data_IF_370801218639
#
_entry.id   IF_370801218639
#
_cell.length_a   1.000
_cell.length_b   1.000
_cell.length_c   1.000
_cell.angle_alpha   90.00
_cell.angle_beta   90.00
_cell.angle_gamma   90.00
#
_symmetry.space_group_name_H-M   'P 1'
#
loop_
_entity.id
_entity.type
_entity.pdbx_description
1 polymer ?
#
# COMPACT_ATOMS: atom_id res chain seq x y z
N UNK A 1 9.67 -0.82 13.91
CA UNK A 1 10.87 -1.13 14.64
C UNK A 1 10.52 -2.76 14.83
N UNK A 2 9.45 -3.56 15.19
CA UNK A 2 9.30 -4.76 15.59
C UNK A 2 9.78 -5.73 14.28
N UNK A 3 9.20 -4.84 13.03
CA UNK A 3 9.40 -5.64 11.72
C UNK A 3 10.36 -5.78 11.15
N UNK A 4 11.43 -4.57 11.34
CA UNK A 4 13.05 -3.91 11.00
C UNK A 4 13.67 -5.22 11.68
N UNK A 5 13.80 -5.45 13.12
CA UNK A 5 14.51 -6.48 13.89
C UNK A 5 14.38 -7.54 13.50
N UNK A 6 12.64 -8.16 13.06
CA UNK A 6 12.70 -9.43 12.38
C UNK A 6 13.25 -9.94 11.28
N UNK A 7 13.30 -8.89 10.13
CA UNK A 7 13.94 -8.80 9.08
C UNK A 7 15.44 -9.13 9.42
N UNK A 8 15.71 -8.26 9.92
CA UNK A 8 17.76 -8.49 10.23
C UNK A 8 17.99 -9.24 10.99
N UNK A 9 17.29 -9.74 12.01
CA UNK A 9 17.24 -11.47 12.55
C UNK A 9 17.28 -12.50 11.81
N UNK A 10 16.03 -12.39 11.34
CA UNK A 10 15.71 -13.65 10.47
C UNK A 10 17.13 -14.08 8.79
N UNK A 11 17.69 -12.67 8.37
CA UNK A 11 18.68 -13.00 7.83
C UNK A 11 19.80 -13.32 8.26
N UNK A 12 20.27 -12.29 9.28
CA UNK A 12 21.85 -12.91 10.78
C UNK A 12 21.54 -14.43 10.39
N UNK A 13 20.38 -14.95 10.72
CA UNK A 13 20.02 -16.63 11.33
C UNK A 13 19.96 -17.29 10.30
N UNK A 14 19.38 -16.56 8.89
CA UNK A 14 20.23 -17.53 7.40
C UNK A 14 21.24 -17.60 7.38
N UNK A 15 22.20 -16.35 7.27
CA UNK A 15 23.53 -16.49 7.06
C UNK A 15 24.09 -17.81 7.75
N UNK A 16 24.04 -17.68 8.96
CA UNK A 16 24.61 -17.82 10.02
C UNK A 16 24.73 -19.69 10.02
N UNK A 17 23.83 -20.11 9.35
CA UNK A 17 22.98 -21.64 9.54
C UNK A 17 23.45 -22.33 8.59
N UNK A 18 23.46 -21.50 7.20
CA UNK A 18 23.87 -22.08 6.29
C UNK A 18 24.19 -20.85 4.85
N UNK A 19 25.43 -20.11 4.41
CA UNK A 19 25.50 -19.13 3.66
C UNK A 19 25.15 -19.57 2.51
N UNK A 20 25.40 -20.74 2.09
CA UNK A 20 24.94 -21.54 0.60
C UNK A 20 23.26 -21.27 0.47
N UNK A 21 22.74 -22.02 1.47
CA UNK A 21 21.35 -22.17 0.99
C UNK A 21 20.22 -20.48 1.27
N UNK A 22 21.33 -19.89 2.18
CA UNK A 22 20.97 -18.07 1.99
C UNK A 22 20.85 -17.51 0.55
N UNK A 23 21.58 -18.19 -0.70
CA UNK A 23 21.69 -17.50 -1.44
C UNK A 23 20.32 -17.93 -2.28
N UNK A 24 19.81 -18.85 -1.99
CA UNK A 24 18.68 -19.33 -2.80
C UNK A 24 17.30 -18.36 -1.92
N UNK A 25 17.37 -18.11 -0.55
CA UNK A 25 15.87 -17.73 0.21
C UNK A 25 16.51 -15.79 -0.68
N UNK A 26 17.91 -15.80 -0.72
CA UNK A 26 18.03 -14.22 -1.52
C UNK A 26 17.11 -13.53 -1.97
N UNK A 27 17.68 -14.94 -3.55
CA UNK A 27 17.50 -15.04 -5.27
C UNK A 27 15.89 -14.64 -4.76
N UNK A 28 15.13 -15.56 -3.94
CA UNK A 28 13.14 -15.60 -3.64
C UNK A 28 13.12 -14.26 -3.29
N UNK A 29 13.46 -13.30 -2.44
CA UNK A 29 13.55 -12.59 -1.85
C UNK A 29 13.49 -11.02 -3.06
N UNK A 30 14.86 -10.93 -3.27
CA UNK A 30 14.94 -9.77 -4.41
C UNK A 30 13.51 -10.09 -5.64
N UNK A 31 13.61 -11.48 -5.73
CA UNK A 31 12.11 -11.79 -7.00
C UNK A 31 10.96 -11.15 -6.00
N UNK A 32 10.53 -11.31 -5.11
CA UNK A 32 9.32 -11.44 -4.25
C UNK A 32 9.51 -9.27 -3.92
N UNK A 33 10.60 -8.62 -4.13
CA UNK A 33 10.37 -6.97 -4.11
C UNK A 33 10.78 -6.17 -5.50
N UNK A 34 11.28 -7.30 -6.23
CA UNK A 34 10.97 -6.71 -7.45
C UNK A 34 9.10 -6.58 -8.52
N UNK A 35 8.73 -7.93 -7.78
CA UNK A 35 7.42 -8.10 -8.08
C UNK A 35 6.30 -6.74 -6.93
N UNK A 36 7.03 -6.98 -6.07
CA UNK A 36 6.13 -5.74 -4.87
C UNK A 36 6.28 -4.38 -5.73
N UNK A 37 7.25 -3.69 -6.30
CA UNK A 37 7.74 -2.32 -6.87
C UNK A 37 7.09 -2.26 -8.19
N UNK A 38 7.23 -3.75 -9.33
CA UNK A 38 6.53 -3.49 -10.51
C UNK A 38 5.14 -3.10 -10.23
N UNK A 39 4.20 -3.88 -9.36
CA UNK A 39 2.95 -4.45 -8.79
C UNK A 39 2.23 -2.97 -8.41
N UNK A 40 3.61 -2.38 -7.24
CA UNK A 40 2.49 -1.25 -6.45
C UNK A 40 2.46 0.00 -7.60
N UNK A 41 3.53 0.34 -8.55
CA UNK A 41 3.76 1.10 -9.75
C UNK A 41 2.45 1.04 -10.82
N UNK A 42 1.99 -0.43 -11.13
CA UNK A 42 0.80 -0.41 -12.02
C UNK A 42 -0.55 0.04 -11.00
N UNK A 43 -0.68 -0.49 -9.94
CA UNK A 43 -1.73 -0.70 -8.84
C UNK A 43 -2.10 0.90 -8.72
N UNK A 44 -1.19 1.77 -8.60
CA UNK A 44 -1.19 3.34 -8.06
C UNK A 44 -1.86 4.37 -9.06
N UNK A 45 -1.30 3.77 -10.67
CA UNK A 45 -1.47 4.26 -11.41
C UNK A 45 -3.40 4.25 -11.76
N UNK A 46 -3.86 3.00 -11.89
CA UNK A 46 -5.48 2.29 -11.68
C UNK A 46 -6.19 2.81 -10.83
N UNK A 47 -5.76 2.77 -9.46
CA UNK A 47 -5.94 3.72 -8.42
C UNK A 47 -6.40 5.13 -8.48
N UNK A 48 -5.26 5.96 -9.30
CA UNK A 48 -5.31 6.95 -9.98
C UNK A 48 -6.45 7.63 -10.52
N UNK A 49 -6.87 6.66 -11.68
CA UNK A 49 -7.83 6.37 -12.64
C UNK A 49 -9.38 6.46 -12.27
N UNK A 50 -8.79 5.12 -11.27
CA UNK A 50 -10.39 4.89 -10.06
C UNK A 50 -11.17 6.29 -9.11
N UNK A 51 -10.01 6.57 -8.89
CA UNK A 51 -10.20 8.02 -8.19
C UNK A 51 -10.71 9.40 -8.96
N UNK A 52 -10.18 9.42 -10.55
CA UNK A 52 -10.68 10.55 -10.92
C UNK A 52 -12.08 10.03 -11.58
N UNK A 53 -12.46 9.05 -12.03
CA UNK A 53 -13.84 8.45 -12.34
C UNK A 53 -14.60 8.42 -11.18
N UNK A 54 -14.55 8.39 -9.86
CA UNK A 54 -15.24 8.16 -8.61
C UNK A 54 -15.35 9.73 -8.50
N UNK A 55 -14.44 10.84 -8.69
CA UNK A 55 -14.68 12.52 -8.40
C UNK A 55 -15.64 12.84 -9.64
N UNK A 56 -15.56 12.37 -10.82
CA UNK A 56 -16.26 12.67 -11.96
C UNK A 56 -18.14 12.14 -11.99
N UNK A 57 -18.20 10.86 -11.29
CA UNK A 57 -19.36 10.74 -10.92
C UNK A 57 -20.60 11.19 -9.81
N UNK A 58 -19.12 11.44 -8.99
CA UNK A 58 -20.00 12.49 -7.82
C UNK A 58 -20.37 13.80 -7.63
N UNK A 59 -19.19 14.48 -8.75
CA UNK A 59 -19.63 16.20 -9.06
C UNK A 59 -20.77 15.59 -10.02
N UNK A 60 -20.86 15.10 -10.72
CA UNK A 60 -22.06 14.86 -12.09
C UNK A 60 -23.12 14.46 -11.32
N UNK A 61 -23.17 13.68 -9.88
CA UNK A 61 -24.32 14.07 -9.28
C UNK A 61 -24.72 14.89 -8.35
N UNK A 62 -24.14 15.69 -7.99
CA UNK A 62 -24.15 16.72 -6.80
C UNK A 62 -24.84 17.93 -8.06
N UNK A 63 -24.35 17.97 -9.19
CA UNK A 63 -24.88 18.78 -9.98
C UNK A 63 -26.26 18.52 -10.65
N UNK A 64 -26.78 17.16 -10.54
CA UNK A 64 -28.07 16.73 -10.93
C UNK A 64 -28.89 17.00 -9.53
N UNK A 65 -28.73 16.70 -8.66
CA UNK A 65 -29.10 16.31 -7.78
C UNK A 65 -29.18 18.13 -6.94
N UNK A 66 -28.69 19.22 -7.26
CA UNK A 66 -28.98 20.70 -6.88
C UNK A 66 -29.62 21.22 -8.28
N UNK A 67 -29.85 20.71 -9.50
CA UNK A 67 -30.35 21.23 -10.45
C UNK A 67 -31.31 20.60 -10.76
N UNK A 68 -32.04 19.67 -10.48
CA UNK A 68 -33.23 18.67 -10.67
C UNK A 68 -34.67 19.28 -10.94
N UNK A 69 -34.69 20.52 -9.81
CA UNK A 69 -36.31 21.56 -10.51
C UNK A 69 -35.65 21.77 -12.22
N UNK A 70 -34.73 22.39 -12.50
CA UNK A 70 -34.29 22.85 -13.84
C UNK A 70 -34.15 21.53 -14.85
N UNK A 71 -34.03 20.45 -14.83
CA UNK A 71 -33.56 19.24 -15.28
C UNK A 71 -34.82 18.60 -15.73
N UNK A 72 -36.26 18.82 -14.37
CA UNK A 72 -37.27 18.49 -14.76
C UNK A 72 -38.11 19.41 -15.96
N UNK A 73 -37.95 20.29 -15.78
CA UNK A 73 -38.27 22.44 -16.61
C UNK A 73 -38.18 21.64 -18.29
N UNK A 74 -36.69 21.04 -18.49
CA UNK A 74 -36.20 20.51 -19.69
C UNK A 74 -36.21 18.98 -19.96
N UNK A 75 -36.89 18.41 -19.41
CA UNK A 75 -37.05 17.28 -19.51
C UNK A 75 -35.88 16.31 -19.83
N UNK A 76 -34.63 16.40 -19.10
CA UNK A 76 -33.35 15.80 -19.47
C UNK A 76 -33.16 14.51 -18.59
N UNK A 77 -33.88 13.77 -17.90
CA UNK A 77 -33.32 12.95 -17.07
C UNK A 77 -33.22 11.76 -18.16
N UNK A 78 -34.00 11.23 -19.02
CA UNK A 78 -33.07 10.13 -20.18
C UNK A 78 -32.08 10.77 -20.02
N UNK A 79 -31.66 11.71 -20.78
CA UNK A 79 -29.95 11.74 -21.25
C UNK A 79 -29.32 11.93 -19.97
N UNK A 80 -29.44 12.57 -18.61
CA UNK A 80 -28.82 12.53 -17.59
C UNK A 80 -28.52 10.74 -16.95
N UNK A 81 -29.59 10.52 -17.20
CA UNK A 81 -29.61 8.49 -16.71
C UNK A 81 -28.60 7.97 -18.04
N UNK A 82 -28.69 8.66 -19.13
CA UNK A 82 -27.53 7.54 -20.11
C UNK A 82 -26.09 8.56 -19.81
N UNK A 83 -25.73 9.64 -19.46
CA UNK A 83 -24.89 9.67 -19.05
C UNK A 83 -24.13 9.63 -17.34
N UNK A 84 -25.36 9.43 -16.79
CA UNK A 84 -24.88 8.32 -15.37
C UNK A 84 -24.14 7.47 -15.58
N UNK A 85 -25.12 6.08 -16.46
CA UNK A 85 -24.29 5.04 -16.80
C UNK A 85 -23.24 4.98 -17.63
N UNK A 86 -22.81 6.09 -18.34
CA UNK A 86 -21.74 6.29 -19.08
C UNK A 86 -20.43 6.47 -17.51
N UNK A 87 -20.76 7.26 -16.82
CA UNK A 87 -19.76 7.68 -15.89
C UNK A 87 -19.66 6.45 -15.34
N UNK A 88 -20.63 5.44 -14.44
CA UNK A 88 -20.57 4.51 -13.91
C UNK A 88 -19.74 3.65 -14.21
N UNK A 89 -20.11 3.02 -15.25
CA UNK A 89 -19.53 2.38 -16.37
C UNK A 89 -18.08 2.49 -16.47
N UNK A 90 -17.62 3.69 -16.45
CA UNK A 90 -16.07 4.05 -16.41
C UNK A 90 -14.95 3.63 -15.18
N UNK A 91 -16.53 3.94 -14.18
CA UNK A 91 -15.70 3.51 -12.99
C UNK A 91 -15.66 2.48 -12.88
N UNK A 92 -16.88 1.38 -13.13
CA UNK A 92 -16.36 -0.05 -12.68
C UNK A 92 -15.56 -0.27 -13.44
N UNK A 93 -15.14 -0.22 -14.87
CA UNK A 93 -13.49 -0.82 -15.23
C UNK A 93 -12.59 -0.43 -14.74
N UNK A 94 -12.64 1.10 -14.26
CA UNK A 94 -11.26 1.83 -13.66
C UNK A 94 -11.03 0.59 -12.29
N UNK A 95 -11.98 0.87 -11.45
CA UNK A 95 -11.95 -0.32 -10.62
C UNK A 95 -11.86 -1.38 -10.01
N UNK A 96 -12.26 -1.84 -11.25
CA UNK A 96 -12.00 -3.87 -11.52
C UNK A 96 -10.53 -3.87 -11.97
N UNK A 97 -9.92 -2.78 -12.64
CA UNK A 97 -8.66 -2.75 -12.82
C UNK A 97 -7.69 -2.58 -11.45
N UNK A 98 -8.28 -1.41 -10.47
CA UNK A 98 -7.36 -1.42 -9.20
C UNK A 98 -7.60 -2.52 -8.60
N UNK A 99 -8.61 -3.16 -8.16
CA UNK A 99 -9.09 -4.00 -7.56
C UNK A 99 -8.18 -5.22 -7.70
N UNK A 100 -8.33 -5.29 -9.42
CA UNK A 100 -7.56 -7.15 -9.84
C UNK A 100 -6.04 -7.12 -9.35
N UNK A 101 -5.08 -5.82 -9.39
CA UNK A 101 -3.74 -5.53 -9.33
C UNK A 101 -3.29 -5.52 -7.85
N UNK A 102 -4.32 -4.80 -7.20
CA UNK A 102 -3.99 -4.47 -5.83
C UNK A 102 -4.65 -5.87 -4.98
N UNK A 103 -5.44 -6.83 -5.25
CA UNK A 103 -5.96 -7.86 -5.24
C UNK A 103 -5.18 -9.45 -5.06
N UNK A 104 -4.20 -9.41 -6.13
CA UNK A 104 -3.24 -10.13 -6.92
C UNK A 104 -1.79 -9.99 -5.98
N UNK A 105 -1.60 -9.08 -5.38
CA UNK A 105 -0.67 -8.85 -4.63
C UNK A 105 0.17 -9.82 -3.38
N UNK A 106 -0.80 -9.89 -2.90
CA UNK A 106 -0.53 -11.36 -1.50
C UNK A 106 -0.55 -12.47 -2.29
N UNK A 107 -1.92 -12.88 -2.79
CA UNK A 107 -1.88 -14.27 -3.66
C UNK A 107 -0.77 -14.88 -4.01
N UNK A 108 -0.08 -13.76 -4.84
CA UNK A 108 1.02 -13.84 -5.48
C UNK A 108 2.45 -14.11 -4.64
N UNK A 109 2.78 -13.38 -3.31
CA UNK A 109 3.34 -12.90 -2.40
C UNK A 109 3.72 -14.39 -1.57
N UNK A 110 2.40 -14.99 -1.56
CA UNK A 110 2.61 -15.92 -0.78
C UNK A 110 2.69 -17.35 -1.58
N UNK A 111 2.34 -17.83 -3.06
CA UNK A 111 2.64 -18.44 -4.09
C UNK A 111 4.53 -18.38 -3.80
N UNK A 112 4.74 -17.45 -3.96
CA UNK A 112 6.57 -17.00 -4.29
C UNK A 112 6.61 -17.49 -3.25
N UNK A 113 6.73 -17.27 -1.53
CA UNK A 113 7.20 -17.68 -0.70
C UNK A 113 7.13 -19.28 -0.40
N UNK A 114 5.74 -20.10 -1.14
CA UNK A 114 5.79 -21.68 -0.82
C UNK A 114 6.43 -21.99 -1.80
N UNK A 115 7.22 -21.38 -2.87
CA UNK A 115 8.27 -21.67 -4.08
C UNK A 115 9.57 -21.68 -3.65
N UNK A 116 9.39 -21.01 -2.82
CA UNK A 116 11.03 -20.78 -2.09
C UNK A 116 11.26 -21.72 -0.83
N UNK A 117 10.29 -21.90 -0.20
CA UNK A 117 10.29 -22.98 1.09
C UNK A 117 10.24 -24.28 0.51
N UNK A 118 9.50 -24.79 -0.60
CA UNK A 118 9.70 -25.77 -1.43
C UNK A 118 10.77 -25.89 -1.87
N UNK A 119 11.96 -24.88 -2.67
CA UNK A 119 12.87 -25.42 -3.28
C UNK A 119 14.08 -25.28 -2.09
N UNK A 120 14.18 -24.46 -0.85
CA UNK A 120 14.71 -24.66 0.07
C UNK A 120 14.95 -26.08 0.59
N UNK A 121 13.67 -26.55 1.00
CA UNK A 121 13.66 -27.65 1.16
C UNK A 121 14.15 -28.74 0.70
N UNK A 122 14.21 -28.86 -0.68
CA UNK A 122 14.66 -29.50 -1.79
C UNK A 122 16.14 -29.78 -1.92
N UNK A 123 16.42 -28.63 -2.11
CA UNK A 123 18.07 -28.43 -2.13
C UNK A 123 19.14 -28.78 -0.31
N UNK A 124 17.91 -28.11 0.60
CA UNK A 124 18.32 -28.29 1.97
C UNK A 124 18.60 -29.88 2.29
N UNK A 125 17.49 -30.33 1.64
CA UNK A 125 17.82 -32.43 1.81
C UNK A 125 18.51 -32.77 1.34
N UNK A 126 18.93 -32.36 0.15
CA UNK A 126 19.90 -32.63 -1.11
C UNK A 126 21.24 -32.46 0.09
N UNK A 127 21.60 -31.60 0.78
CA UNK A 127 22.44 -30.97 1.38
C UNK A 127 22.62 -32.00 2.67
N UNK A 128 21.34 -32.32 3.70
CA UNK A 128 21.31 -33.36 4.47
C UNK A 128 21.86 -34.70 3.98
N UNK A 129 21.37 -34.71 2.99
CA UNK A 129 21.99 -36.74 2.28
C UNK A 129 23.31 -36.43 2.01
N UNK A 130 23.90 -35.60 1.53
CA UNK A 130 25.65 -35.54 1.57
C UNK A 130 26.13 -35.22 3.01
N UNK A 131 25.70 -35.39 4.45
CA UNK A 131 26.44 -35.25 5.29
C UNK A 131 26.71 -33.38 5.26
N UNK A 132 26.64 -32.55 4.64
CA UNK A 132 27.01 -31.26 4.42
C UNK A 132 26.29 -30.13 5.88
N UNK A 133 25.10 -30.47 6.14
CA UNK A 133 24.22 -29.96 7.35
C UNK A 133 23.47 -31.07 8.07
N UNK A 134 23.11 -30.94 9.24
CA UNK A 134 22.63 -31.24 10.04
C UNK A 134 21.13 -31.40 10.06
N UNK A 135 19.98 -32.46 10.47
CA UNK A 135 18.83 -32.29 10.15
C UNK A 135 18.34 -31.20 10.94
N UNK A 136 18.58 -31.03 11.72
CA UNK A 136 18.32 -29.75 12.92
C UNK A 136 18.63 -28.53 12.67
N UNK A 137 19.66 -28.53 12.12
CA UNK A 137 20.28 -26.96 11.28
C UNK A 137 19.32 -27.32 9.98
N UNK A 138 18.58 -27.81 9.38
CA UNK A 138 17.79 -27.87 7.93
C UNK A 138 16.39 -27.88 8.88
N UNK A 139 16.26 -28.23 9.91
CA UNK A 139 14.59 -27.71 10.40
C UNK A 139 14.59 -26.28 10.94
N UNK A 140 15.54 -25.88 11.56
CA UNK A 140 15.60 -24.59 12.25
C UNK A 140 15.31 -23.66 10.71
N UNK A 141 16.44 -23.95 9.56
CA UNK A 141 16.53 -23.31 8.76
C UNK A 141 15.15 -23.05 7.90
N UNK A 142 14.35 -24.01 7.66
CA UNK A 142 13.09 -24.24 7.17
C UNK A 142 11.96 -23.07 7.82
N UNK A 143 12.23 -23.14 8.95
CA UNK A 143 11.65 -22.49 10.12
C UNK A 143 11.50 -20.95 9.60
N UNK A 144 13.18 -20.33 9.33
CA UNK A 144 13.16 -19.05 9.07
C UNK A 144 12.81 -18.51 8.11
N UNK A 145 13.35 -19.26 6.75
CA UNK A 145 12.89 -19.21 5.22
C UNK A 145 11.08 -19.01 5.82
N UNK A 146 10.44 -20.04 6.11
CA UNK A 146 9.01 -19.66 6.16
C UNK A 146 8.39 -17.77 6.72
N UNK A 147 9.20 -17.98 7.94
CA UNK A 147 9.28 -16.24 8.30
C UNK A 147 9.74 -14.72 7.38
N UNK A 148 10.54 -15.33 6.17
CA UNK A 148 10.84 -14.11 5.71
C UNK A 148 9.57 -13.42 4.95
N UNK A 149 8.39 -14.11 4.31
CA UNK A 149 7.41 -13.53 3.74
C UNK A 149 6.44 -12.44 4.46
N UNK A 150 6.10 -12.54 5.43
CA UNK A 150 5.45 -11.38 6.19
C UNK A 150 5.76 -10.40 6.73
N UNK A 151 7.19 -10.17 7.31
CA UNK A 151 8.19 -8.82 7.15
C UNK A 151 7.92 -7.98 6.29
N UNK A 152 8.31 -8.35 5.02
CA UNK A 152 8.44 -7.80 3.69
C UNK A 152 7.11 -6.70 3.91
N UNK A 153 5.83 -7.51 3.80
CA UNK A 153 4.52 -6.80 3.77
C UNK A 153 4.67 -5.70 4.88
N UNK A 154 4.57 -5.93 6.06
CA UNK A 154 5.15 -5.22 7.21
C UNK A 154 5.88 -3.89 7.17
N UNK A 155 6.82 -4.58 7.11
CA UNK A 155 7.84 -2.98 6.74
C UNK A 155 7.39 -1.81 5.30
N UNK A 156 6.68 -2.64 4.54
CA UNK A 156 6.08 -1.59 3.29
C UNK A 156 4.88 -0.61 3.78
N UNK A 157 4.13 -1.20 4.61
CA UNK A 157 3.20 -0.54 5.48
C UNK A 157 3.75 0.19 6.53
N UNK A 158 4.96 0.20 7.11
CA UNK A 158 5.39 0.69 8.31
C UNK A 158 6.35 2.04 7.61
N UNK A 159 6.80 1.60 6.59
CA UNK A 159 7.35 3.29 5.58
C UNK A 159 6.23 3.87 5.41
N UNK A 160 5.61 3.09 4.43
CA UNK A 160 3.80 4.66 4.27
C UNK A 160 3.70 4.97 5.68
N UNK A 161 2.88 4.44 6.58
CA UNK A 161 2.92 4.93 8.23
C UNK A 161 3.74 6.25 8.40
N UNK A 162 5.32 5.55 8.33
CA UNK A 162 6.28 6.71 8.30
C UNK A 162 6.17 8.40 7.95
N UNK A 163 6.25 7.81 6.36
CA UNK A 163 6.14 8.85 5.68
C UNK A 163 5.18 9.62 5.79
N UNK A 164 4.06 9.33 5.97
CA UNK A 164 2.19 9.74 6.11
C UNK A 164 2.73 10.85 7.72
N UNK A 165 2.86 9.79 8.64
CA UNK A 165 3.57 11.03 10.17
C UNK A 165 4.58 11.91 9.99
N UNK A 166 5.32 12.01 8.73
CA UNK A 166 6.88 12.87 8.46
C UNK A 166 5.71 13.90 7.85
N UNK A 167 4.81 13.53 6.81
CA UNK A 167 4.30 14.59 6.02
C UNK A 167 3.32 15.58 6.96
N UNK A 168 2.55 14.34 8.18
CA UNK A 168 1.68 15.51 8.85
C UNK A 168 2.67 16.56 9.93
N UNK A 169 3.88 16.17 10.55
CA UNK A 169 4.69 16.87 11.89
C UNK A 169 5.29 17.63 10.51
N UNK A 170 5.52 17.85 9.45
CA UNK A 170 5.83 18.98 8.58
C UNK A 170 4.64 19.95 8.54
N UNK A 171 3.63 20.00 8.50
CA UNK A 171 2.07 20.53 8.41
C UNK A 171 2.62 21.28 9.50
N UNK A 172 2.00 20.84 11.06
CA UNK A 172 2.59 20.97 12.03
C UNK A 172 3.16 22.17 12.37
N UNK A 173 4.45 21.88 12.11
CA UNK A 173 5.92 22.51 12.16
C UNK A 173 5.49 24.13 11.15
N UNK A 174 5.40 23.67 10.41
CA UNK A 174 4.80 24.84 9.41
C UNK A 174 3.65 26.31 10.04
N UNK A 175 2.69 25.12 10.95
CA UNK A 175 2.01 25.86 11.09
C UNK A 175 2.51 26.89 12.09
N UNK A 176 3.35 26.15 12.98
CA UNK A 176 3.80 26.66 14.61
C UNK A 176 4.77 27.68 13.96
N UNK A 177 5.36 27.82 13.03
CA UNK A 177 6.40 28.77 12.23
C UNK A 177 5.42 29.88 11.84
N UNK A 178 4.52 30.12 11.81
CA UNK A 178 3.71 31.22 11.16
C UNK A 178 3.94 32.09 12.18
N UNK A 179 4.23 33.47 11.98
CA UNK A 179 4.29 34.30 12.90
C UNK A 179 3.00 35.29 13.46
N UNK A 180 2.88 35.00 14.83
CA UNK A 180 1.84 35.73 15.40
C UNK A 180 1.46 36.77 14.61
N UNK A 181 -0.29 37.22 14.95
CA UNK A 181 -0.67 38.08 14.08
C UNK A 181 0.03 39.70 14.98
N UNK A 182 0.36 40.55 14.27
CA UNK A 182 0.53 41.59 14.98
C UNK A 182 -0.66 42.87 14.93
N UNK A 183 -0.70 43.37 16.30
CA UNK A 183 -2.02 43.87 16.66
C UNK A 183 -1.49 45.21 16.03
N UNK A 184 -1.47 46.03 15.28
CA UNK A 184 -0.97 47.27 14.77
C UNK A 184 -2.87 48.15 15.00
N UNK A 185 -3.67 47.44 15.75
CA UNK A 185 -4.64 48.18 15.43
C UNK A 185 -4.96 49.84 16.94
N UNK A 186 -4.93 50.81 16.70
CA UNK A 186 -5.03 52.08 17.34
C UNK A 186 -6.47 52.08 17.88
N UNK A 187 -7.48 51.23 17.29
CA UNK A 187 -8.55 51.41 17.81
C UNK A 187 -8.90 50.01 19.09
N UNK A 188 -9.33 50.53 19.89
CA UNK A 188 -10.22 49.62 20.93
C UNK A 188 -11.72 49.33 20.91
N UNK A 189 -11.97 48.30 20.72
CA UNK A 189 -13.33 48.01 20.79
C UNK A 189 -13.53 47.86 22.35
N UNK A 190 -14.63 48.87 22.91
CA UNK A 190 -14.87 49.15 24.32
C UNK A 190 -16.92 48.56 24.18
N UNK A 191 -16.88 47.74 24.72
CA UNK A 191 -18.38 46.99 25.12
C UNK A 191 -19.03 46.59 23.81
N UNK A 192 -18.20 45.21 23.19
CA UNK A 192 -18.16 44.34 21.94
C UNK A 192 -19.77 43.42 22.92
N UNK A 193 -20.60 43.39 23.01
CA UNK A 193 -21.52 42.45 23.13
C UNK A 193 -21.26 40.88 22.60
N UNK A 194 -21.03 40.26 23.20
CA UNK A 194 -21.13 38.71 21.84
C UNK A 194 -22.59 38.65 21.97
N UNK A 195 -22.64 37.92 21.04
CA UNK A 195 -24.70 37.75 20.38
C UNK A 195 -24.15 36.34 20.17
#
# INVERSE_FOLDING_TARGET
IQSSIIIVGTIIMLLVLNWRLSLIVFFFMALMFLFIQFNSRRSRKYFREQQRCLGSIEGFTEEMVTGQKVEKVFNHEKQNYEEFCRRNEALRKASTKALTYSGMMIPTIVSLSYFNYAVSACVGGLFALASLIDLGTLSAYLVYVRQTAMPMNQFTQQMNFLLAALSGAERIFEMMDVPPEIDEGTITLCHAKEE
#
